data_IF_439766634985
#
_entry.id   IF_439766634985
#
_cell.length_a   1.000
_cell.length_b   1.000
_cell.length_c   1.000
_cell.angle_alpha   90.00
_cell.angle_beta   90.00
_cell.angle_gamma   90.00
#
_symmetry.space_group_name_H-M   'P 1'
#
loop_
_entity.id
_entity.type
_entity.pdbx_description
1 polymer ?
#
# COMPACT_ATOMS: atom_id res chain seq x y z
N UNK A 1 -31.94 3.86 15.74
CA UNK A 1 -31.79 4.60 14.49
C UNK A 1 -30.42 3.93 13.45
N UNK A 2 -30.22 3.48 12.40
CA UNK A 2 -29.65 3.44 11.72
C UNK A 2 -27.81 4.66 11.98
N UNK A 3 -26.78 3.77 12.97
CA UNK A 3 -25.62 4.18 12.76
C UNK A 3 -24.55 4.10 11.17
N UNK A 4 -24.21 4.61 10.33
CA UNK A 4 -23.69 4.52 9.34
C UNK A 4 -22.46 4.93 9.34
N UNK A 5 -21.70 3.51 9.00
CA UNK A 5 -20.07 3.91 9.21
C UNK A 5 -19.48 4.02 7.63
N UNK A 6 -18.65 4.95 7.18
CA UNK A 6 -18.33 4.74 5.46
C UNK A 6 -16.74 4.58 5.65
N UNK A 7 -16.61 3.52 5.16
CA UNK A 7 -15.08 3.03 4.51
C UNK A 7 -14.60 3.24 3.43
N UNK A 8 -13.42 4.59 2.84
CA UNK A 8 -13.39 4.68 2.08
C UNK A 8 -12.11 4.19 1.56
N UNK A 9 -11.97 2.85 0.83
CA UNK A 9 -10.38 2.50 0.30
C UNK A 9 -10.45 0.93 1.02
N UNK A 10 -10.81 -0.46 -0.19
CA UNK A 10 -10.96 -1.27 -0.16
C UNK A 10 -9.34 -2.29 0.26
N UNK A 11 -8.34 -1.29 0.73
CA UNK A 11 -6.93 -2.36 0.96
C UNK A 11 -7.09 -2.51 2.01
N UNK A 12 -5.73 -3.18 2.64
CA UNK A 12 -5.08 -3.27 4.00
C UNK A 12 -5.90 -2.32 4.92
N UNK A 13 -5.68 -1.20 5.42
CA UNK A 13 -6.43 -0.53 6.60
C UNK A 13 -8.22 -0.29 6.50
N UNK A 14 -8.98 -0.42 5.17
CA UNK A 14 -10.39 -0.37 4.99
C UNK A 14 -11.05 -1.47 5.23
N UNK A 15 -9.81 -3.09 4.65
CA UNK A 15 -10.46 -3.68 4.80
C UNK A 15 -10.96 -4.39 6.31
N UNK A 16 -9.45 -3.61 7.23
CA UNK A 16 -9.46 -4.15 8.59
C UNK A 16 -10.29 -3.55 9.13
N UNK A 17 -10.76 -2.50 9.50
CA UNK A 17 -11.58 -1.54 9.80
C UNK A 17 -12.91 -1.93 9.64
N UNK A 18 -13.36 -2.66 7.98
CA UNK A 18 -14.79 -2.86 8.14
C UNK A 18 -14.84 -4.35 8.68
N UNK A 19 -14.14 -5.11 8.36
CA UNK A 19 -13.83 -6.93 8.89
C UNK A 19 -14.16 -6.29 10.17
N UNK A 20 -13.21 -5.80 11.39
CA UNK A 20 -13.42 -5.69 12.36
C UNK A 20 -14.48 -4.70 13.27
N UNK A 21 -15.19 -3.82 12.80
CA UNK A 21 -16.76 -3.31 12.52
C UNK A 21 -17.64 -4.43 12.79
N UNK A 22 -17.57 -4.78 11.34
CA UNK A 22 -18.52 -6.22 11.11
C UNK A 22 -18.65 -7.33 12.22
N UNK A 23 -16.93 -8.08 12.69
CA UNK A 23 -17.09 -8.62 13.24
C UNK A 23 -17.09 -8.47 14.59
N UNK A 24 -16.89 -7.49 15.77
CA UNK A 24 -16.69 -6.93 16.78
C UNK A 24 -17.95 -5.77 17.15
N UNK A 25 -17.85 -5.49 16.52
CA UNK A 25 -19.04 -4.17 16.53
C UNK A 25 -20.43 -4.64 16.73
N UNK A 26 -20.66 -4.87 15.22
CA UNK A 26 -22.40 -5.15 14.93
C UNK A 26 -23.06 -5.89 15.87
N UNK A 27 -22.50 -7.22 16.42
CA UNK A 27 -23.15 -8.12 17.79
C UNK A 27 -23.88 -7.29 18.72
N UNK A 28 -22.76 -6.28 19.13
CA UNK A 28 -23.55 -5.44 20.22
C UNK A 28 -24.12 -4.33 19.82
N UNK A 29 -23.91 -3.67 18.47
CA UNK A 29 -24.72 -2.63 17.82
C UNK A 29 -25.68 -3.00 16.93
N UNK A 30 -26.72 -3.35 16.81
CA UNK A 30 -27.83 -3.77 15.92
C UNK A 30 -28.09 -3.16 14.89
N UNK A 31 -28.06 -1.89 15.34
CA UNK A 31 -28.21 -0.57 14.24
C UNK A 31 -26.78 -0.30 13.22
N UNK A 32 -25.70 -1.00 13.46
CA UNK A 32 -24.53 -0.61 12.58
C UNK A 32 -24.61 -0.77 11.23
N UNK A 33 -24.54 0.12 10.44
CA UNK A 33 -24.19 -0.33 8.91
C UNK A 33 -22.90 0.10 8.52
N UNK A 34 -22.40 -0.64 7.64
CA UNK A 34 -20.67 -0.21 7.11
C UNK A 34 -21.24 -0.27 5.86
N UNK A 35 -20.72 0.63 4.95
CA UNK A 35 -20.67 1.07 3.53
C UNK A 35 -19.06 1.23 3.51
N UNK A 36 -18.58 0.14 2.59
CA UNK A 36 -17.31 0.00 1.81
C UNK A 36 -17.25 0.89 0.86
N UNK A 37 -16.56 1.41 0.24
CA UNK A 37 -16.29 2.24 -1.25
C UNK A 37 -14.96 1.51 -1.34
N UNK A 38 -14.97 0.50 -2.49
CA UNK A 38 -13.74 0.70 -3.09
C UNK A 38 -13.52 1.20 -4.62
N UNK A 39 -12.12 2.02 -5.26
CA UNK A 39 -12.18 1.62 -6.78
C UNK A 39 -12.02 0.40 -7.14
N UNK A 40 -11.79 -0.51 -6.68
CA UNK A 40 -11.16 -1.96 -7.10
C UNK A 40 -12.26 -3.31 -6.41
N UNK A 41 -12.96 -3.98 -7.35
CA UNK A 41 -13.80 -4.98 -6.67
C UNK A 41 -12.75 -6.03 -6.13
N UNK A 42 -11.84 -6.29 -6.18
CA UNK A 42 -10.78 -7.40 -5.54
C UNK A 42 -9.99 -6.46 -4.62
N UNK A 43 -9.42 -7.63 -3.45
CA UNK A 43 -8.23 -6.84 -2.91
C UNK A 43 -7.37 -7.42 -3.59
N UNK A 44 -5.83 -6.43 -3.33
CA UNK A 44 -4.80 -6.63 -4.37
C UNK A 44 -3.64 -6.71 -2.74
N UNK A 45 -2.87 -7.67 -2.77
CA UNK A 45 -1.86 -7.72 -2.04
C UNK A 45 -0.15 -6.93 -2.61
N UNK A 46 -0.38 -5.77 -2.76
CA UNK A 46 0.75 -5.07 -3.34
C UNK A 46 2.45 -5.38 -2.97
N UNK A 47 2.21 -5.97 -1.48
CA UNK A 47 3.65 -6.34 -0.98
C UNK A 47 4.63 -7.57 -2.01
N UNK A 48 3.94 -7.85 -2.74
CA UNK A 48 3.93 -8.64 -3.39
C UNK A 48 4.45 -8.34 -5.39
N UNK A 49 3.97 -7.45 -5.18
CA UNK A 49 3.80 -6.16 -6.87
C UNK A 49 5.37 -6.76 -7.15
N UNK A 50 6.42 -6.91 -6.23
CA UNK A 50 7.59 -6.55 -7.01
C UNK A 50 8.28 -8.31 -7.62
N UNK A 51 7.23 -9.38 -7.11
CA UNK A 51 7.59 -10.67 -7.84
C UNK A 51 5.86 -10.62 -9.18
N UNK A 52 4.68 -9.99 -8.82
CA UNK A 52 4.07 -9.92 -9.77
C UNK A 52 4.61 -9.45 -11.14
N UNK A 53 5.49 -8.43 -11.28
CA UNK A 53 6.08 -8.31 -12.54
C UNK A 53 7.30 -9.13 -13.03
N UNK A 54 7.75 -9.99 -12.37
CA UNK A 54 8.72 -11.06 -12.60
C UNK A 54 8.11 -12.13 -13.36
N UNK A 55 8.49 -12.11 -14.51
CA UNK A 55 7.63 -13.24 -15.20
C UNK A 55 7.53 -14.95 -14.73
N UNK A 56 6.36 -15.51 -14.66
CA UNK A 56 6.15 -16.94 -13.90
C UNK A 56 6.44 -16.98 -12.72
N UNK A 57 6.69 -16.25 -11.61
CA UNK A 57 6.80 -16.36 -10.06
C UNK A 57 5.84 -15.75 -9.19
N UNK A 58 4.15 -15.56 -9.76
CA UNK A 58 3.46 -15.37 -9.52
C UNK A 58 2.16 -15.33 -9.77
N UNK A 59 1.59 -15.78 -9.51
CA UNK A 59 -0.03 -15.99 -10.46
C UNK A 59 -1.19 -14.82 -9.84
N UNK A 60 -1.87 -13.90 -10.69
CA UNK A 60 -2.69 -13.28 -10.16
C UNK A 60 -3.72 -13.71 -8.83
N UNK A 61 -4.19 -15.01 -9.05
CA UNK A 61 -4.96 -15.62 -7.84
C UNK A 61 -4.27 -15.57 -6.59
N UNK A 62 -2.75 -15.20 -7.17
CA UNK A 62 -2.15 -15.11 -5.56
C UNK A 62 -2.20 -13.78 -4.82
N UNK A 63 -2.08 -13.17 -5.41
CA UNK A 63 -2.24 -11.35 -5.01
C UNK A 63 -3.38 -10.81 -5.29
N UNK A 64 -4.54 -11.45 -6.15
CA UNK A 64 -5.79 -10.75 -5.98
C UNK A 64 -7.04 -11.70 -5.54
N UNK A 65 -7.85 -11.20 -4.85
CA UNK A 65 -8.89 -11.78 -4.14
C UNK A 65 -10.52 -11.28 -4.12
N UNK A 66 -11.39 -11.08 -4.84
CA UNK A 66 -12.83 -10.52 -4.73
C UNK A 66 -12.89 -10.73 -3.09
N UNK A 67 -13.36 -8.76 -2.60
CA UNK A 67 -13.82 -8.46 -1.89
C UNK A 67 -15.21 -8.85 -1.32
N UNK A 68 -16.16 -8.96 -2.49
CA UNK A 68 -17.47 -9.46 -2.22
C UNK A 68 -17.41 -10.60 -1.26
N UNK A 69 -17.44 -11.81 -1.58
CA UNK A 69 -17.38 -12.80 -1.13
C UNK A 69 -17.11 -12.95 0.72
N UNK A 70 -16.16 -12.22 0.90
CA UNK A 70 -15.62 -12.06 2.21
C UNK A 70 -16.64 -11.13 3.10
N UNK A 71 -17.94 -10.54 2.63
CA UNK A 71 -18.70 -9.34 3.26
C UNK A 71 -19.84 -10.30 3.10
N UNK A 72 -20.17 -11.09 2.29
CA UNK A 72 -21.61 -11.70 2.36
C UNK A 72 -21.55 -12.81 3.42
N UNK A 73 -20.41 -12.99 4.10
CA UNK A 73 -20.91 -13.86 5.38
C UNK A 73 -21.15 -13.40 6.69
N UNK A 74 -21.48 -11.88 6.62
CA UNK A 74 -21.97 -10.96 7.63
C UNK A 74 -23.38 -10.87 7.30
N UNK A 75 -24.26 -10.65 8.78
CA UNK A 75 -25.98 -10.51 8.45
C UNK A 75 -26.01 -9.25 7.05
N UNK A 76 -27.18 -9.94 6.13
CA UNK A 76 -27.94 -9.15 5.46
C UNK A 76 -28.33 -7.63 5.46
N UNK A 77 -27.85 -6.80 5.08
CA UNK A 77 -28.15 -5.41 5.30
C UNK A 77 -27.04 -4.92 6.26
N UNK A 78 -26.03 -5.58 6.98
CA UNK A 78 -25.40 -4.76 7.72
C UNK A 78 -23.89 -4.51 7.47
N UNK A 79 -23.90 -4.82 5.84
CA UNK A 79 -22.59 -4.19 5.70
C UNK A 79 -23.03 -3.82 3.57
N UNK A 80 -23.19 -3.12 3.09
CA UNK A 80 -22.77 -2.67 1.76
C UNK A 80 -21.46 -2.30 0.83
N UNK A 81 -21.37 -2.81 -0.32
CA UNK A 81 -20.09 -3.34 -1.02
C UNK A 81 -20.20 -2.38 -2.29
N UNK A 82 -19.80 -1.30 -2.59
CA UNK A 82 -19.50 0.22 -3.60
C UNK A 82 -18.51 0.03 -3.89
N UNK A 83 -18.68 -0.58 -5.37
CA UNK A 83 -17.18 -0.23 -6.53
C UNK A 83 -17.52 1.41 -7.18
N UNK A 84 -16.44 1.90 -6.80
CA UNK A 84 -16.48 3.47 -7.29
C UNK A 84 -15.72 4.05 -6.74
N UNK A 85 -15.48 5.43 -7.08
CA UNK A 85 -14.72 6.66 -6.47
C UNK A 85 -15.32 7.54 -5.42
N UNK A 86 -14.87 7.73 -4.29
CA UNK A 86 -15.28 8.99 -3.63
C UNK A 86 -14.45 10.21 -4.34
N UNK A 87 -15.43 11.02 -5.29
CA UNK A 87 -14.70 12.02 -5.24
C UNK A 87 -15.34 14.08 -4.64
N UNK A 88 -16.31 13.73 -3.81
CA UNK A 88 -15.98 15.07 -2.37
C UNK A 88 -16.22 14.45 -1.43
N UNK A 89 -15.93 15.62 0.00
CA UNK A 89 -16.80 15.02 1.19
C UNK A 89 -17.28 16.23 1.60
N UNK A 90 -18.57 16.53 1.99
CA UNK A 90 -19.80 17.77 2.63
C UNK A 90 -19.48 17.31 4.26
N UNK A 91 -18.45 17.68 4.92
CA UNK A 91 -18.60 17.92 6.65
C UNK A 91 -19.54 18.36 7.18
N UNK A 92 -20.31 19.61 6.59
CA UNK A 92 -21.17 20.45 6.98
C UNK A 92 -22.68 19.25 7.21
N UNK A 93 -22.91 18.90 5.89
CA UNK A 93 -23.61 17.86 5.68
C UNK A 93 -23.40 16.07 5.96
N UNK A 94 -22.26 15.96 6.13
CA UNK A 94 -21.93 14.63 6.96
C UNK A 94 -22.10 13.86 5.82
N UNK A 95 -21.90 14.15 4.12
CA UNK A 95 -22.06 13.09 2.97
C UNK A 95 -20.48 12.94 2.20
N UNK A 96 -20.60 11.89 1.89
CA UNK A 96 -19.69 11.80 0.79
C UNK A 96 -20.47 11.36 -0.91
N UNK A 97 -19.58 12.11 -1.45
CA UNK A 97 -20.04 12.23 -3.11
C UNK A 97 -19.25 10.27 -3.56
N UNK A 98 -19.73 9.85 -4.47
CA UNK A 98 -19.45 8.23 -4.89
C UNK A 98 -19.78 8.41 -6.68
N UNK A 99 -18.61 8.20 -7.13
CA UNK A 99 -18.78 8.11 -8.48
C UNK A 99 -18.75 6.38 -8.76
N UNK A 100 -19.85 5.57 -9.13
CA UNK A 100 -19.68 4.36 -9.01
C UNK A 100 -19.16 3.90 -9.80
N UNK A 101 -18.28 3.03 -10.57
CA UNK A 101 -17.40 2.05 -11.64
C UNK A 101 -19.19 1.90 -12.69
N UNK A 102 -20.29 1.43 -11.82
CA UNK A 102 -21.42 1.07 -12.31
C UNK A 102 -22.59 1.60 -12.67
N UNK A 103 -22.97 2.80 -13.64
CA UNK A 103 -23.83 3.32 -13.63
C UNK A 103 -23.33 5.10 -13.71
N UNK A 104 -24.44 5.86 -14.19
CA UNK A 104 -23.61 7.21 -14.48
C UNK A 104 -23.76 8.06 -13.32
N UNK A 105 -24.87 7.82 -12.60
CA UNK A 105 -25.14 8.63 -11.36
C UNK A 105 -24.45 8.98 -10.17
N UNK A 106 -23.67 9.93 -10.08
CA UNK A 106 -22.86 10.08 -8.50
C UNK A 106 -24.06 9.55 -7.25
N UNK A 107 -23.48 8.83 -6.35
CA UNK A 107 -24.75 8.66 -5.23
C UNK A 107 -23.86 9.44 -3.93
N UNK A 108 -24.72 9.97 -3.41
CA UNK A 108 -24.07 10.55 -1.90
C UNK A 108 -24.55 9.78 -0.88
N UNK A 109 -23.94 9.82 -0.16
CA UNK A 109 -23.69 8.70 1.56
C UNK A 109 -23.89 9.29 2.59
N UNK A 110 -24.84 9.24 3.21
CA UNK A 110 -24.67 9.73 4.67
C UNK A 110 -23.88 9.18 5.24
N UNK A 111 -23.08 9.98 6.60
CA UNK A 111 -22.33 9.18 7.27
C UNK A 111 -22.63 9.56 8.86
N UNK A 112 -22.29 8.28 9.98
CA UNK A 112 -21.90 9.39 11.23
C UNK A 112 -21.21 8.93 11.49
N UNK A 113 -19.95 7.84 11.02
CA UNK A 113 -18.47 8.08 10.96
C UNK A 113 -18.10 7.81 9.49
N UNK A 114 -16.81 8.12 9.15
CA UNK A 114 -16.19 8.49 8.10
C UNK A 114 -14.68 8.15 8.12
N UNK A 115 -14.05 7.06 7.59
CA UNK A 115 -12.94 6.30 7.11
C UNK A 115 -12.46 6.34 6.02
N UNK A 116 -11.49 7.63 6.21
CA UNK A 116 -10.18 7.65 5.18
C UNK A 116 -9.42 6.73 4.69
N UNK A 117 -9.13 5.63 4.07
CA UNK A 117 -8.03 4.37 4.01
C UNK A 117 -8.21 4.24 2.20
N UNK A 118 -7.69 6.23 1.56
CA UNK A 118 -7.55 5.67 0.03
C UNK A 118 -6.15 5.49 -0.12
N UNK A 119 -5.46 5.23 0.61
CA UNK A 119 -3.44 5.29 0.92
C UNK A 119 -3.42 6.02 -0.14
N UNK A 120 -1.81 5.97 -0.82
CA UNK A 120 -1.51 6.69 -1.29
C UNK A 120 -1.15 6.09 -3.10
N UNK A 121 -0.81 6.82 -4.13
CA UNK A 121 -0.29 6.27 -5.33
C UNK A 121 1.30 6.76 -5.42
N UNK A 122 1.76 6.11 -6.36
CA UNK A 122 2.71 6.53 -7.34
C UNK A 122 2.87 7.51 -8.22
N UNK A 123 3.52 8.44 -8.49
CA UNK A 123 4.14 9.45 -9.09
C UNK A 123 3.84 9.45 -10.76
N UNK A 124 4.96 7.97 -10.86
CA UNK A 124 4.53 7.64 -12.36
C UNK A 124 3.17 6.12 -12.17
N UNK A 125 2.43 7.02 -13.01
CA UNK A 125 1.15 6.09 -13.35
C UNK A 125 1.27 4.44 -13.55
N UNK A 126 2.36 4.52 -14.64
CA UNK A 126 2.40 3.67 -15.75
C UNK A 126 3.32 2.50 -14.91
N UNK A 127 3.71 2.86 -13.44
CA UNK A 127 4.30 1.58 -12.59
C UNK A 127 2.85 1.28 -12.18
N UNK A 128 3.12 -0.56 -11.13
CA UNK A 128 2.30 -1.40 -11.38
C UNK A 128 1.88 -1.60 -9.58
N UNK A 129 3.02 -0.51 -8.62
CA UNK A 129 3.39 -0.52 -7.02
C UNK A 129 2.07 -0.38 -6.73
N UNK A 130 1.64 0.71 -6.84
CA UNK A 130 -0.01 1.56 -5.86
C UNK A 130 -0.60 2.23 -6.74
N UNK A 131 -1.05 1.91 -8.20
CA UNK A 131 -1.63 2.33 -9.65
C UNK A 131 -3.01 2.41 -8.84
N UNK A 132 -3.31 3.67 -9.30
CA UNK A 132 -5.08 3.76 -8.70
C UNK A 132 -5.91 3.59 -9.81
N UNK A 133 -6.21 2.21 -10.54
CA UNK A 133 -6.40 1.90 -11.45
C UNK A 133 -8.22 1.09 -11.05
N UNK A 134 -8.79 0.75 -12.31
CA UNK A 134 -9.73 -0.85 -11.83
C UNK A 134 -8.60 -2.46 -11.91
N UNK A 135 -9.44 -2.99 -11.70
CA UNK A 135 -8.58 -4.56 -11.64
C UNK A 135 -8.01 -5.08 -12.78
N UNK A 136 -9.04 -4.99 -13.51
CA UNK A 136 -8.43 -5.09 -14.65
C UNK A 136 -7.36 -4.37 -15.56
N UNK A 137 -7.16 -3.19 -15.12
CA UNK A 137 -6.18 -2.32 -15.94
C UNK A 137 -4.98 -2.48 -14.83
N UNK A 138 -5.27 -2.82 -13.36
CA UNK A 138 -4.08 -2.74 -12.79
C UNK A 138 -3.52 -4.53 -12.73
N UNK A 139 -4.22 -5.64 -13.75
CA UNK A 139 -3.47 -6.67 -13.62
C UNK A 139 -2.43 -6.46 -15.28
N UNK A 140 -3.31 -5.90 -16.49
CA UNK A 140 -2.90 -5.52 -17.22
C UNK A 140 -1.42 -4.62 -16.95
N UNK A 141 -1.19 -3.84 -16.39
CA UNK A 141 0.02 -3.07 -15.73
C UNK A 141 0.69 -4.29 -15.54
N UNK A 142 0.60 -4.79 -14.94
CA UNK A 142 1.39 -6.04 -13.55
C UNK A 142 2.36 -6.64 -15.28
N UNK A 143 1.06 -7.17 -15.67
CA UNK A 143 1.45 -8.08 -17.10
C UNK A 143 2.11 -6.87 -18.36
N UNK A 144 2.23 -6.19 -18.62
CA UNK A 144 2.26 -5.10 -19.45
C UNK A 144 3.77 -5.22 -18.88
N UNK A 145 4.48 -4.77 -17.61
CA UNK A 145 5.65 -4.65 -16.99
C UNK A 145 6.09 -5.85 -16.66
N UNK A 146 5.63 -6.87 -16.26
CA UNK A 146 6.75 -8.59 -16.50
C UNK A 146 7.27 -8.69 -17.86
N UNK A 147 6.09 -8.38 -19.08
CA UNK A 147 6.29 -8.84 -19.95
C UNK A 147 8.51 -7.85 -20.45
N UNK A 148 7.94 -6.35 -20.28
CA UNK A 148 9.49 -5.70 -20.19
C UNK A 148 10.58 -6.40 -19.77
N UNK A 149 10.17 -6.26 -18.14
CA UNK A 149 11.07 -6.99 -17.22
C UNK A 149 11.64 -8.17 -17.98
N UNK A 150 11.14 -9.13 -18.22
CA UNK A 150 11.31 -10.17 -19.23
C UNK A 150 12.55 -9.97 -20.37
N UNK A 151 12.43 -9.07 -21.30
CA UNK A 151 12.90 -8.65 -22.52
C UNK A 151 14.25 -7.53 -21.92
N UNK A 152 14.26 -7.19 -20.93
CA UNK A 152 14.99 -6.26 -20.35
C UNK A 152 16.64 -6.73 -20.28
N UNK A 153 17.74 -6.30 -20.75
CA UNK A 153 19.16 -6.61 -20.76
C UNK A 153 19.82 -5.28 -19.56
N UNK A 154 19.01 -4.53 -19.50
CA UNK A 154 19.88 -3.36 -18.23
C UNK A 154 18.33 -2.77 -17.67
N UNK A 155 18.29 -2.81 -16.28
CA UNK A 155 17.27 -2.39 -15.57
C UNK A 155 17.80 -1.34 -14.78
N UNK A 156 17.21 -0.14 -14.38
CA UNK A 156 17.38 0.84 -13.49
C UNK A 156 16.34 0.72 -12.41
N UNK A 157 16.23 0.46 -11.26
CA UNK A 157 15.71 0.66 -10.16
C UNK A 157 16.04 2.11 -9.60
N UNK A 158 14.89 2.73 -9.28
CA UNK A 158 15.27 4.28 -8.44
C UNK A 158 14.72 4.22 -7.08
N UNK A 159 15.12 4.30 -6.08
CA UNK A 159 15.00 4.38 -4.98
C UNK A 159 14.80 2.94 -4.01
N UNK A 160 16.34 3.23 -2.88
CA UNK A 160 16.65 2.26 -2.48
C UNK A 160 16.18 2.02 -0.97
N UNK A 161 14.58 2.21 -1.20
CA UNK A 161 13.23 1.84 -0.09
C UNK A 161 13.30 0.27 -0.02
N UNK A 162 12.56 -0.56 0.83
CA UNK A 162 12.42 -1.61 1.22
C UNK A 162 11.45 -2.47 -0.45
N UNK A 163 11.16 -1.49 -0.74
CA UNK A 163 10.28 -1.90 -2.83
C UNK A 163 11.34 -2.07 -3.37
N UNK A 164 12.41 -1.14 -3.60
CA UNK A 164 13.77 -1.07 -4.19
C UNK A 164 14.40 -2.32 -4.03
N UNK A 165 14.79 -2.57 -3.02
CA UNK A 165 15.60 -3.48 -2.76
C UNK A 165 15.19 -4.67 -3.06
N UNK A 166 13.87 -4.93 -2.40
CA UNK A 166 13.20 -6.33 -2.73
C UNK A 166 13.19 -6.71 -4.49
N UNK A 167 12.66 -5.33 -5.33
CA UNK A 167 12.11 -5.35 -6.60
C UNK A 167 13.83 -5.90 -7.36
N UNK A 168 14.76 -5.09 -6.83
CA UNK A 168 16.24 -5.27 -7.08
C UNK A 168 17.25 -6.95 -7.00
N UNK A 169 16.91 -7.16 -6.17
CA UNK A 169 16.86 -8.83 -5.80
C UNK A 169 16.06 -9.76 -6.47
N UNK A 170 14.86 -9.54 -6.38
CA UNK A 170 14.04 -10.62 -7.28
C UNK A 170 14.35 -10.44 -8.87
N UNK A 171 14.73 -9.31 -9.59
CA UNK A 171 14.74 -9.58 -11.21
C UNK A 171 16.43 -9.99 -11.36
N UNK A 172 16.94 -9.54 -9.98
CA UNK A 172 18.44 -10.16 -10.47
C UNK A 172 18.82 -11.34 -9.88
N UNK A 173 17.83 -11.86 -9.30
CA UNK A 173 17.62 -13.53 -8.94
C UNK A 173 16.72 -14.31 -9.79
N UNK A 174 15.99 -13.53 -10.63
CA UNK A 174 15.39 -14.94 -11.95
C UNK A 174 15.92 -14.31 -13.16
N UNK A 175 16.71 -13.28 -13.41
CA UNK A 175 17.51 -13.09 -15.07
C UNK A 175 18.88 -12.71 -14.55
N UNK A 176 19.85 -13.88 -14.12
CA UNK A 176 21.55 -13.18 -14.16
C UNK A 176 22.31 -12.92 -14.60
N UNK A 177 21.91 -12.62 -15.97
CA UNK A 177 22.41 -12.02 -17.31
C UNK A 177 21.70 -10.51 -17.04
N UNK A 178 20.95 -10.51 -16.76
CA UNK A 178 20.47 -8.84 -16.80
C UNK A 178 21.38 -8.08 -15.85
N UNK A 179 21.84 -6.79 -16.03
CA UNK A 179 22.15 -6.03 -15.50
C UNK A 179 21.26 -4.79 -14.74
N UNK A 180 21.32 -5.09 -13.33
CA UNK A 180 20.35 -4.75 -12.81
C UNK A 180 21.26 -3.50 -11.95
N UNK A 181 20.74 -2.20 -11.94
CA UNK A 181 21.40 -1.13 -11.17
C UNK A 181 20.13 -0.30 -10.49
N UNK A 182 20.62 -0.45 -9.17
CA UNK A 182 19.52 0.41 -8.00
C UNK A 182 20.36 1.68 -7.85
N UNK A 183 19.70 2.35 -7.79
CA UNK A 183 19.82 3.76 -7.24
C UNK A 183 19.68 4.34 -5.81
N UNK A 184 20.10 5.35 -4.72
CA UNK A 184 19.48 5.76 -4.52
C UNK A 184 20.68 6.69 -3.87
N UNK A 185 18.99 7.83 -3.30
CA UNK A 185 19.39 9.50 -2.87
C UNK A 185 20.36 9.40 -2.48
N UNK A 186 20.05 8.53 -0.86
CA UNK A 186 20.97 8.40 0.13
C UNK A 186 22.06 7.74 -0.50
N UNK A 187 22.95 7.91 1.11
CA UNK A 187 24.50 7.15 0.99
C UNK A 187 24.20 5.59 1.52
N UNK A 188 22.73 5.42 1.92
CA UNK A 188 22.88 4.02 2.38
C UNK A 188 21.51 3.44 1.99
N UNK A 189 21.13 2.32 1.79
CA UNK A 189 20.21 1.74 1.68
C UNK A 189 18.81 2.13 3.02
N UNK A 190 17.80 1.51 2.37
CA UNK A 190 16.52 1.36 3.35
C UNK A 190 16.74 2.70 4.20
N UNK A 191 17.13 3.74 3.81
CA UNK A 191 17.09 4.92 5.06
C UNK A 191 18.21 4.84 6.16
N UNK A 192 19.05 4.08 5.80
CA UNK A 192 20.03 3.97 6.72
C UNK A 192 19.96 3.18 7.64
N UNK A 193 18.85 2.16 7.77
CA UNK A 193 18.44 1.18 9.11
C UNK A 193 19.47 0.51 9.00
N UNK A 194 19.86 -0.42 10.50
CA UNK A 194 20.94 -1.17 10.97
C UNK A 194 20.76 -2.17 9.78
N UNK A 195 19.79 -2.67 9.30
CA UNK A 195 20.11 -3.98 8.15
C UNK A 195 20.66 -3.37 6.86
N UNK A 196 20.70 -2.29 6.38
CA UNK A 196 21.41 -1.92 5.31
C UNK A 196 22.72 -2.19 5.04
N UNK A 197 23.51 -2.15 5.25
CA UNK A 197 24.90 -3.27 4.90
C UNK A 197 24.67 -4.47 4.79
N UNK A 198 23.81 -5.33 5.75
CA UNK A 198 23.70 -6.81 5.40
C UNK A 198 22.62 -6.77 4.02
N UNK A 199 21.45 -5.89 3.67
CA UNK A 199 20.91 -5.93 2.64
C UNK A 199 21.54 -5.24 1.34
N UNK A 200 22.85 -4.38 1.20
CA UNK A 200 23.60 -4.02 0.36
C UNK A 200 24.25 -5.21 -0.17
N UNK A 201 25.39 -6.55 1.08
CA UNK A 201 25.99 -7.26 0.55
C UNK A 201 25.72 -8.08 0.22
N UNK A 202 23.99 -8.55 0.45
CA UNK A 202 22.90 -9.57 -0.31
C UNK A 202 23.07 -9.11 -1.70
N UNK A 203 22.40 -8.22 -2.12
CA UNK A 203 22.47 -7.81 -3.50
C UNK A 203 23.33 -7.83 -4.19
N UNK A 204 24.73 -7.25 -3.82
CA UNK A 204 25.81 -7.03 -4.19
C UNK A 204 26.17 -8.61 -4.49
N UNK A 205 25.85 -9.74 -3.61
CA UNK A 205 26.12 -11.14 -3.92
C UNK A 205 25.54 -11.68 -5.06
N UNK A 206 24.48 -11.33 -5.01
CA UNK A 206 23.33 -12.12 -6.68
C UNK A 206 23.46 -11.09 -7.22
N UNK A 207 24.66 -9.92 -7.82
CA UNK A 207 25.23 -9.41 -9.03
C UNK A 207 24.46 -7.87 -9.30
N UNK A 208 23.39 -7.83 -8.30
CA UNK A 208 22.96 -6.06 -7.88
C UNK A 208 24.04 -5.16 -8.52
N UNK A 209 23.73 -4.17 -9.48
CA UNK A 209 24.98 -3.14 -9.41
C UNK A 209 24.34 -1.89 -8.39
N UNK A 210 24.76 -1.16 -7.20
CA UNK A 210 24.22 -0.16 -6.53
C UNK A 210 25.30 1.32 -6.66
N UNK A 211 24.32 2.19 -6.52
CA UNK A 211 25.02 3.59 -6.68
C UNK A 211 24.30 4.14 -5.60
N UNK A 212 24.86 4.80 -4.50
CA UNK A 212 24.53 5.45 -3.65
C UNK A 212 24.59 6.75 -3.37
N UNK A 213 24.33 7.65 -3.09
CA UNK A 213 24.51 9.65 -3.03
C UNK A 213 23.98 9.98 -4.43
N UNK A 214 23.13 9.59 -5.23
CA UNK A 214 22.73 10.13 -6.93
C UNK A 214 21.47 9.29 -6.51
N UNK A 215 20.55 10.43 -7.37
CA UNK A 215 19.30 10.33 -7.91
C UNK A 215 19.20 10.98 -9.04
N UNK A 216 17.70 9.77 -9.34
CA UNK A 216 17.39 10.47 -10.99
C UNK A 216 16.89 11.78 -10.61
N UNK A 217 16.73 12.86 -11.40
CA UNK A 217 16.05 14.09 -11.47
C UNK A 217 14.90 14.03 -12.75
N UNK A 218 15.89 13.55 -14.04
CA UNK A 218 14.80 13.40 -15.09
C UNK A 218 15.06 12.23 -15.96
N UNK A 219 13.57 11.90 -16.22
CA UNK A 219 13.79 10.70 -17.14
C UNK A 219 13.03 10.89 -18.51
N UNK A 220 13.56 11.04 -19.88
CA UNK A 220 13.00 10.79 -21.15
C UNK A 220 12.91 9.47 -21.84
N UNK A 221 11.98 8.95 -22.48
CA UNK A 221 11.31 8.18 -23.18
C UNK A 221 12.08 8.43 -24.43
N UNK A 222 12.93 7.13 -25.16
CA UNK A 222 13.41 7.35 -26.57
C UNK A 222 12.73 6.72 -27.38
N UNK A 223 12.71 7.44 -28.68
CA UNK A 223 12.07 6.33 -29.88
C UNK A 223 11.85 5.29 -29.85
N UNK A 224 13.11 4.53 -29.17
CA UNK A 224 13.53 2.83 -29.57
C UNK A 224 12.73 2.12 -28.36
N UNK A 225 12.09 2.98 -27.24
CA UNK A 225 11.38 2.14 -26.09
C UNK A 225 12.19 2.44 -25.06
N UNK A 226 13.38 2.66 -24.77
CA UNK A 226 14.42 3.32 -23.84
C UNK A 226 14.18 3.68 -23.20
N UNK A 227 14.71 4.43 -21.99
CA UNK A 227 14.35 5.67 -21.07
C UNK A 227 16.05 6.30 -20.79
N UNK A 228 16.31 7.36 -21.13
CA UNK A 228 17.27 8.05 -20.98
C UNK A 228 16.77 8.43 -19.28
N UNK A 229 18.31 8.56 -18.30
CA UNK A 229 17.91 8.84 -17.62
C UNK A 229 18.56 9.75 -16.88
N UNK A 230 18.57 11.33 -16.21
CA UNK A 230 19.46 12.46 -15.96
C UNK A 230 19.80 11.83 -14.62
N UNK A 231 21.21 11.91 -14.04
CA UNK A 231 21.20 11.55 -12.42
C UNK A 231 21.55 13.10 -11.74
N UNK A 232 21.87 13.29 -10.70
CA UNK A 232 22.25 14.47 -10.04
C UNK A 232 23.53 14.50 -9.99
N UNK A 233 24.74 13.92 -10.21
CA UNK A 233 25.91 14.58 -10.56
C UNK A 233 26.31 14.82 -11.70
N UNK A 234 24.85 15.13 -12.87
CA UNK A 234 25.25 15.25 -14.37
C UNK A 234 25.72 14.33 -15.00
N UNK A 235 25.84 12.76 -14.58
CA UNK A 235 25.56 11.98 -15.22
C UNK A 235 24.34 11.42 -16.26
N UNK A 236 24.39 10.49 -17.38
CA UNK A 236 23.17 10.58 -17.98
C UNK A 236 23.54 8.89 -18.46
N UNK A 237 22.55 8.00 -18.15
CA UNK A 237 22.65 6.62 -18.63
C UNK A 237 20.87 6.25 -19.80
N UNK A 238 21.90 5.28 -20.44
CA UNK A 238 20.05 4.57 -21.24
C UNK A 238 19.88 3.45 -20.80
N UNK A 239 18.67 2.88 -20.36
CA UNK A 239 18.25 1.86 -19.69
C UNK A 239 16.99 1.14 -20.64
N UNK A 240 16.97 -0.01 -20.62
CA UNK A 240 15.99 -0.99 -21.21
C UNK A 240 14.57 -0.69 -20.27
N UNK A 241 14.78 -0.64 -19.34
CA UNK A 241 13.39 -0.31 -18.24
C UNK A 241 14.18 0.73 -17.03
N UNK A 242 13.20 1.49 -16.89
CA UNK A 242 13.85 2.35 -15.44
C UNK A 242 12.46 1.86 -14.47
N UNK A 243 12.32 1.96 -13.13
CA UNK A 243 11.61 1.25 -12.27
C UNK A 243 11.75 2.44 -10.81
N UNK A 244 11.06 3.32 -10.99
CA UNK A 244 10.55 4.17 -9.97
C UNK A 244 9.95 3.24 -8.52
N UNK A 245 10.63 3.28 -7.65
CA UNK A 245 9.87 3.11 -6.00
C UNK A 245 9.81 3.78 -5.12
N UNK A 246 9.89 5.13 -5.50
CA UNK A 246 10.16 6.36 -4.81
C UNK A 246 8.84 7.36 -5.14
N UNK A 247 8.91 8.21 -4.50
CA UNK A 247 7.77 9.26 -4.91
C UNK A 247 6.36 9.01 -4.82
N UNK A 248 5.20 9.06 -3.06
CA UNK A 248 4.28 8.73 -3.57
C UNK A 248 3.42 9.82 -3.09
N UNK A 249 2.47 9.92 -3.46
CA UNK A 249 1.20 11.13 -2.94
C UNK A 249 -0.34 10.20 -2.89
N UNK A 250 -0.41 10.91 -1.33
CA UNK A 250 -1.73 10.63 -0.83
C UNK A 250 -2.65 10.62 -1.98
N UNK A 251 -3.61 9.50 -1.53
CA UNK A 251 -5.05 9.85 -2.51
C UNK A 251 -6.27 11.03 -1.79
N UNK A 252 -5.82 11.73 -1.43
CA UNK A 252 -6.36 13.00 -0.84
C UNK A 252 -7.23 14.17 -1.58
N UNK A 253 -6.86 14.65 -3.07
CA UNK A 253 -6.96 15.79 -3.25
C UNK A 253 -8.89 15.93 -3.53
N UNK A 254 -9.75 14.65 -2.94
CA UNK A 254 -11.30 15.06 -3.14
C UNK A 254 -11.38 15.48 -1.70
N UNK A 255 -10.56 15.83 -0.54
CA UNK A 255 -11.06 16.48 0.47
C UNK A 255 -10.76 18.11 0.92
N UNK A 256 -11.94 18.30 1.10
CA UNK A 256 -11.64 19.39 2.08
C UNK A 256 -9.71 20.02 2.39
N UNK A 257 -9.09 20.63 2.01
CA UNK A 257 -7.83 21.48 1.98
C UNK A 257 -7.59 21.46 3.91
N UNK A 258 -8.55 22.25 4.52
CA UNK A 258 -8.30 21.92 5.73
C UNK A 258 -8.16 20.64 7.00
N UNK A 259 -8.47 19.85 6.27
CA UNK A 259 -7.89 18.33 6.79
C UNK A 259 -6.42 17.69 6.21
N UNK A 260 -5.79 18.67 5.30
CA UNK A 260 -4.73 18.07 5.22
C UNK A 260 -3.52 18.92 5.37
N UNK A 261 -2.28 18.05 5.48
CA UNK A 261 -1.05 19.23 5.99
C UNK A 261 -0.44 19.92 4.29
N UNK A 262 0.60 20.64 4.99
CA UNK A 262 1.00 21.03 3.48
C UNK A 262 2.00 20.15 2.15
N UNK A 263 1.85 18.75 2.78
CA UNK A 263 1.93 17.98 1.92
C UNK A 263 1.22 17.10 1.20
N UNK A 264 0.08 17.62 1.46
CA UNK A 264 -1.31 16.79 0.90
C UNK A 264 -2.03 15.58 1.91
N UNK A 265 -1.48 15.21 2.90
CA UNK A 265 -1.45 13.76 3.60
C UNK A 265 -2.48 14.78 5.00
N UNK A 266 -3.61 13.69 5.12
CA UNK A 266 -4.66 13.67 6.24
C UNK A 266 -3.86 13.99 7.20
N UNK A 267 -4.23 15.23 8.05
CA UNK A 267 -4.00 15.58 9.10
C UNK A 267 -4.67 14.84 10.26
N UNK A 268 -3.88 13.92 11.17
CA UNK A 268 -5.23 13.17 12.62
C UNK A 268 -3.83 13.21 13.69
N UNK A 269 -5.06 13.32 14.45
CA UNK A 269 -4.42 13.05 16.14
C UNK A 269 -3.94 12.04 16.23
N UNK A 270 -3.33 11.75 17.62
CA UNK A 270 -3.12 10.93 18.45
C UNK A 270 -3.93 9.17 18.51
N UNK A 271 -5.11 9.57 18.38
CA UNK A 271 -6.22 8.89 18.22
C UNK A 271 -6.97 7.96 16.80
N UNK A 272 -5.60 8.89 15.86
CA UNK A 272 -5.97 8.59 14.12
C UNK A 272 -7.58 9.30 13.86
N UNK A 273 -7.93 10.53 14.67
CA UNK A 273 -8.81 11.03 13.96
C UNK A 273 -8.63 12.37 13.18
N UNK A 274 -9.21 12.69 12.20
CA UNK A 274 -8.83 13.94 11.10
C UNK A 274 -9.23 15.34 12.26
N UNK A 275 -7.61 16.09 12.48
CA UNK A 275 -7.89 16.86 13.59
C UNK A 275 -9.08 18.06 12.60
N UNK A 276 -9.54 18.80 13.91
CA UNK A 276 -10.84 19.47 13.66
C UNK A 276 -12.16 19.16 13.43
N UNK A 277 -12.27 17.56 13.16
CA UNK A 277 -13.58 17.23 12.84
C UNK A 277 -13.98 15.94 14.12
N UNK A 278 -15.34 15.85 14.03
CA UNK A 278 -16.12 14.81 14.75
C UNK A 278 -15.95 13.30 13.61
N UNK A 279 -16.00 12.58 14.31
CA UNK A 279 -16.66 10.90 13.64
C UNK A 279 -15.71 10.86 12.12
N UNK A 280 -14.71 11.51 12.48
CA UNK A 280 -13.89 11.36 10.73
C UNK A 280 -12.66 10.97 11.30
N UNK A 281 -11.95 9.66 10.44
CA UNK A 281 -10.84 9.20 10.74
C UNK A 281 -9.60 8.71 9.50
N UNK A 282 -8.54 8.51 9.36
CA UNK A 282 -8.01 8.19 8.78
C UNK A 282 -6.97 6.93 9.02
N UNK A 283 -6.34 6.42 8.16
CA UNK A 283 -5.53 4.87 8.60
C UNK A 283 -4.64 4.79 6.73
N UNK A 284 -3.20 4.39 7.11
CA UNK A 284 -2.71 3.72 6.21
C UNK A 284 -1.85 5.34 5.20
N UNK A 285 -1.84 4.59 4.00
CA UNK A 285 -0.71 6.01 3.49
C UNK A 285 -1.47 7.22 3.24
N UNK A 286 -3.06 7.41 3.06
CA UNK A 286 -3.34 8.59 3.56
C UNK A 286 -2.51 9.43 4.41
N UNK A 287 -2.30 9.23 5.64
CA UNK A 287 -1.79 10.12 7.08
C UNK A 287 -0.31 10.36 6.47
N UNK A 288 0.57 10.97 6.96
CA UNK A 288 2.20 11.42 6.93
C UNK A 288 2.27 10.82 7.93
N UNK A 289 2.03 10.43 9.32
CA UNK A 289 2.63 10.24 10.55
C UNK A 289 1.65 9.14 11.24
N UNK A 290 2.20 8.12 11.98
CA UNK A 290 3.84 7.29 11.89
C UNK A 290 3.83 7.19 10.06
N UNK A 291 4.67 6.67 9.79
CA UNK A 291 5.37 6.24 8.46
C UNK A 291 4.32 5.24 7.73
N UNK A 292 4.54 5.19 6.49
CA UNK A 292 3.66 3.80 5.58
C UNK A 292 4.57 2.37 6.52
N UNK A 293 3.30 1.56 6.67
CA UNK A 293 4.01 0.50 6.66
C UNK A 293 2.82 -0.79 6.85
N UNK A 294 3.20 -1.97 6.46
CA UNK A 294 2.10 -3.22 6.66
C UNK A 294 1.89 -3.10 8.37
N UNK A 295 2.76 -2.86 9.04
CA UNK A 295 2.42 -3.86 10.39
C UNK A 295 1.61 -1.90 11.24
N UNK A 296 2.29 -1.04 10.77
CA UNK A 296 1.78 -0.10 11.46
C UNK A 296 -0.17 0.62 11.53
N UNK A 297 -0.22 -0.26 10.02
CA UNK A 297 -1.41 -0.05 9.23
C UNK A 297 -2.30 -0.64 9.75
N UNK A 298 -2.13 -2.11 10.33
CA UNK A 298 -2.52 -2.63 11.07
C UNK A 298 -3.30 -2.57 12.40
N UNK A 299 -2.10 -1.97 13.18
CA UNK A 299 -2.16 -1.37 14.38
C UNK A 299 -3.31 -0.05 14.64
N UNK A 300 -3.05 0.56 13.31
CA UNK A 300 -3.52 1.79 12.80
C UNK A 300 -5.31 1.87 12.40
N UNK A 301 -5.61 0.72 12.18
CA UNK A 301 -6.90 0.02 11.80
C UNK A 301 -7.52 -0.36 13.13
N UNK A 302 -6.81 -1.05 14.23
CA UNK A 302 -7.23 -2.00 15.20
C UNK A 302 -7.61 -0.86 16.18
N UNK A 303 -6.97 0.28 16.04
CA UNK A 303 -6.98 1.60 16.63
C UNK A 303 -8.49 2.30 16.63
N UNK A 304 -8.85 2.66 15.09
CA UNK A 304 -9.82 3.17 14.59
C UNK A 304 -10.91 2.42 14.94
N UNK A 305 -10.81 1.29 14.85
CA UNK A 305 -12.42 0.47 14.86
C UNK A 305 -12.60 0.44 16.50
N UNK A 306 -11.95 0.73 17.37
CA UNK A 306 -12.33 0.67 18.70
C UNK A 306 -12.46 2.17 18.92
N UNK A 307 -11.58 2.92 18.70
CA UNK A 307 -11.97 4.64 18.68
C UNK A 307 -13.49 4.81 18.30
N UNK A 308 -14.05 4.06 17.26
CA UNK A 308 -15.23 3.93 16.68
C UNK A 308 -16.47 3.50 17.54
N UNK A 309 -15.89 2.42 18.40
CA UNK A 309 -16.93 1.81 19.29
C UNK A 309 -16.58 2.68 20.60
N UNK A 310 -15.66 3.67 20.90
CA UNK A 310 -16.10 4.47 21.95
C UNK A 310 -16.76 5.52 21.56
N UNK A 311 -16.51 6.22 20.42
CA UNK A 311 -17.38 7.56 20.00
C UNK A 311 -18.92 6.99 19.72
N UNK A 312 -19.43 5.76 19.17
CA UNK A 312 -20.31 5.08 19.43
C UNK A 312 -21.31 5.13 20.96
N UNK A 313 -20.70 4.93 21.59
CA UNK A 313 -20.66 4.85 23.23
C UNK A 313 -21.21 6.43 23.93
N UNK A 314 -20.58 7.02 22.97
CA UNK A 314 -20.30 8.83 23.66
C UNK A 314 -18.61 8.70 24.50
N UNK A 315 -18.12 7.69 24.27
CA UNK A 315 -16.75 8.03 25.15
C UNK A 315 -15.64 8.53 24.15
N UNK A 316 -14.63 9.43 24.60
CA UNK A 316 -13.48 9.75 24.50
C UNK A 316 -12.68 8.81 23.65
N UNK A 317 -12.16 9.19 22.36
CA UNK A 317 -11.30 8.57 21.58
C UNK A 317 -9.60 8.59 22.41
N UNK A 318 -9.13 6.93 22.16
CA UNK A 318 -7.74 6.74 23.02
C UNK A 318 -6.56 6.76 21.86
N UNK A 319 -5.48 7.13 21.80
CA UNK A 319 -4.54 7.09 21.48
C UNK A 319 -4.13 6.00 21.01
N UNK A 320 -3.77 5.63 19.55
CA UNK A 320 -3.65 4.48 18.64
C UNK A 320 -2.26 4.13 18.40
N UNK A 321 -1.36 3.06 19.30
CA UNK A 321 -0.01 3.09 19.85
C UNK A 321 -0.12 1.92 18.26
N UNK A 322 1.66 1.93 17.54
CA UNK A 322 2.33 1.46 16.69
C UNK A 322 2.35 -0.25 17.47
N UNK A 323 2.47 -0.69 16.51
CA UNK A 323 2.84 -2.53 16.85
C UNK A 323 4.00 -2.67 17.89
N UNK A 324 3.76 -3.08 18.94
CA UNK A 324 4.07 -3.98 20.22
C UNK A 324 5.96 -3.89 20.12
N UNK A 325 5.87 -4.92 18.82
CA UNK A 325 8.00 -5.14 18.27
C UNK A 325 8.06 -4.39 16.93
N UNK A 326 8.74 -3.77 16.70
CA UNK A 326 9.29 -2.86 15.56
C UNK A 326 10.04 -3.68 14.77
N UNK A 327 9.54 -4.36 13.18
CA UNK A 327 10.15 -5.38 12.93
C UNK A 327 10.69 -4.22 11.42
N UNK A 328 11.34 -4.97 11.04
CA UNK A 328 11.65 -4.86 9.47
C UNK A 328 12.22 -6.07 9.25
N UNK A 329 11.74 -6.53 8.32
CA UNK A 329 12.15 -7.73 6.83
C UNK A 329 12.06 -7.33 5.03
N UNK A 330 13.24 -7.46 4.90
CA UNK A 330 13.04 -7.38 3.94
C UNK A 330 13.81 -8.64 2.94
N UNK A 331 13.30 -8.97 1.64
CA UNK A 331 13.76 -9.85 0.52
C UNK A 331 14.67 -9.23 0.41
N UNK A 332 16.08 -10.33 0.13
CA UNK A 332 16.71 -9.94 -1.30
C UNK A 332 16.94 -10.93 -2.05
N UNK A 333 16.19 -10.94 -3.07
CA UNK A 333 15.91 -12.33 -3.74
C UNK A 333 14.61 -12.85 -3.22
N UNK A 334 14.77 -14.64 -4.16
CA UNK A 334 13.92 -15.36 -3.69
C UNK A 334 14.35 -16.93 -2.68
N UNK A 335 15.81 -16.25 -2.13
CA UNK A 335 16.03 -17.14 -1.21
C UNK A 335 16.95 -17.15 0.13
N UNK A 336 17.06 -15.54 0.18
CA UNK A 336 17.35 -15.00 1.31
C UNK A 336 16.60 -13.63 1.77
N UNK A 337 16.71 -12.98 2.92
CA UNK A 337 16.25 -11.86 2.91
C UNK A 337 17.26 -11.44 4.37
N UNK A 338 17.09 -10.00 4.68
CA UNK A 338 17.56 -9.05 5.69
C UNK A 338 16.66 -9.04 6.56
N UNK A 339 16.83 -8.80 8.03
CA UNK A 339 15.73 -8.31 8.84
C UNK A 339 16.25 -8.10 10.04
N UNK A 340 15.30 -7.69 11.19
CA UNK A 340 15.39 -7.44 12.98
C UNK A 340 14.24 -7.45 12.85
N UNK A 341 14.19 -7.50 14.58
CA UNK A 341 13.04 -7.25 15.48
C UNK A 341 13.84 -6.38 17.00
N UNK A 342 13.37 -5.02 16.95
CA UNK A 342 13.56 -3.69 17.67
C UNK A 342 15.11 -3.90 17.43
N UNK A 343 16.30 -3.77 17.83
CA UNK A 343 17.88 -3.79 17.45
C UNK A 343 18.23 -5.79 17.57
N UNK A 344 17.53 -6.82 17.73
CA UNK A 344 18.09 -7.92 17.22
C UNK A 344 18.36 -8.23 15.72
N UNK A 345 19.27 -8.91 15.14
CA UNK A 345 18.79 -9.03 13.93
C UNK A 345 18.50 -10.39 13.75
N UNK A 346 17.42 -11.14 12.77
CA UNK A 346 17.25 -11.95 12.04
C UNK A 346 17.75 -13.00 11.13
N UNK A 347 17.80 -14.10 11.63
CA UNK A 347 18.86 -14.60 10.48
C UNK A 347 18.05 -14.90 9.11
N UNK A 348 18.87 -14.97 7.99
CA UNK A 348 18.60 -15.03 6.79
C UNK A 348 17.81 -15.89 6.02
N UNK A 349 17.56 -17.10 6.44
CA UNK A 349 16.75 -18.37 6.50
C UNK A 349 15.43 -18.03 7.31
N UNK A 350 15.56 -17.24 8.31
CA UNK A 350 14.33 -17.31 8.82
C UNK A 350 13.41 -15.97 8.31
N UNK A 351 14.17 -14.93 8.23
CA UNK A 351 13.80 -13.54 6.96
C UNK A 351 12.91 -13.87 5.62
N UNK A 352 13.53 -15.20 5.25
CA UNK A 352 13.39 -15.77 4.16
C UNK A 352 11.80 -16.65 4.27
N UNK A 353 11.54 -17.56 5.41
CA UNK A 353 10.48 -18.20 6.23
C UNK A 353 9.27 -17.54 6.29
N UNK A 354 9.44 -16.42 6.83
CA UNK A 354 8.72 -15.21 7.10
C UNK A 354 8.28 -14.52 6.09
N UNK A 355 8.73 -14.23 5.07
CA UNK A 355 8.62 -12.90 4.17
C UNK A 355 9.18 -13.46 3.02
N UNK A 356 10.67 -13.93 2.71
CA UNK A 356 10.97 -14.20 1.74
C UNK A 356 10.60 -15.17 0.38
N UNK A 357 9.52 -16.43 1.59
CA UNK A 357 9.35 -17.59 1.24
C UNK A 357 8.12 -16.94 -0.48
N UNK A 358 7.42 -16.34 0.07
CA UNK A 358 6.04 -15.83 -1.01
C UNK A 358 5.42 -14.61 -0.70
N UNK A 359 6.63 -13.72 0.27
CA UNK A 359 6.20 -12.28 0.23
C UNK A 359 4.91 -11.59 0.95
N UNK A 360 4.63 -13.14 1.90
CA UNK A 360 3.13 -13.57 2.92
C UNK A 360 1.38 -13.26 1.49
N UNK A 361 1.90 -13.84 0.24
CA UNK A 361 0.84 -13.92 -0.66
C UNK A 361 -0.42 -15.32 -0.14
N UNK A 362 0.45 -16.18 0.44
CA UNK A 362 -0.25 -17.24 1.42
C UNK A 362 -1.47 -16.42 2.27
N UNK A 363 -1.56 -15.05 2.69
CA UNK A 363 -2.73 -14.11 3.24
C UNK A 363 -3.70 -13.37 2.19
N UNK A 364 -3.79 -13.59 1.14
CA UNK A 364 -4.60 -12.52 0.53
C UNK A 364 -5.72 -12.63 0.74
N UNK A 365 -5.84 -14.18 0.51
CA UNK A 365 -7.36 -14.59 0.33
C UNK A 365 -7.98 -14.37 1.93
N UNK A 366 -6.98 -14.54 3.23
CA UNK A 366 -7.65 -14.12 4.42
C UNK A 366 -8.03 -12.50 4.53
N UNK A 367 -7.09 -12.06 4.22
CA UNK A 367 -7.22 -10.33 4.38
C UNK A 367 -8.33 -9.96 3.26
N UNK A 368 -8.72 -10.54 2.71
CA UNK A 368 -10.11 -10.53 1.47
C UNK A 368 -11.07 -10.97 2.33
N UNK A 369 -11.01 -12.53 2.91
CA UNK A 369 -12.27 -12.55 3.44
C UNK A 369 -12.51 -12.45 5.04
N UNK A 370 -11.49 -11.53 5.67
CA UNK A 370 -11.41 -11.30 7.11
C UNK A 370 -10.71 -11.97 7.99
N UNK A 371 -10.57 -13.38 7.52
CA UNK A 371 -9.82 -14.03 8.85
C UNK A 371 -8.73 -13.68 9.27
N UNK A 372 -7.80 -12.65 8.90
CA UNK A 372 -6.54 -11.98 9.78
C UNK A 372 -7.19 -11.15 10.69
N UNK A 373 -8.05 -11.02 11.26
CA UNK A 373 -8.91 -10.42 12.19
C UNK A 373 -9.88 -10.89 12.44
#
# INVERSE_FOLDING_TARGET
>A
MTKTVVVLGGSLGGMAVTHQLLKYTRPREEDLKVILVSKNSHFYWNLASVRAIVPGVVKDEDIFAPIKPGLDQYPAGSVEFIVGTASAVDPTARTVTVDPEVGTTPTVLNYDHLVLATGAETVDPSLPWKASTSHEELVDSLHQTAEKVGKATHIVVAGAGATGVELAGEIQFAFPSTTVLLISAEDKLLAGDQIAGAAESELKRLGVEIRAGVRSEDTTELPDGKTLVKLSNGESLVTDLFLATMGLRPNSGFLPKEWLNEHGYVDVDDAMRVKATEGVWAVGDIVSKPRASFMITEAQAGGVFKNIELALKGKEAQPVSGPRVDAFLCATGRSRGVGRLGKVPVPSLAVWGIKGRTLGTERTKKYANGSMW
#
